data_IF_569004311367
#
_entry.id   IF_569004311367
#
_cell.length_a   1.000
_cell.length_b   1.000
_cell.length_c   1.000
_cell.angle_alpha   90.00
_cell.angle_beta   90.00
_cell.angle_gamma   90.00
#
_symmetry.space_group_name_H-M   'P 1'
#
loop_
_entity.id
_entity.type
_entity.pdbx_description
1 polymer ?
#
# COMPACT_ATOMS: atom_id res chain seq x y z
N UNK A 1 66.90 -19.55 -2.69
CA UNK A 1 65.84 -17.80 -2.08
C UNK A 1 65.01 -17.83 -2.67
N UNK A 2 63.80 -18.07 -2.15
CA UNK A 2 61.86 -18.76 -2.88
C UNK A 2 61.85 -17.01 -1.65
N UNK A 3 61.28 -16.56 -2.89
CA UNK A 3 60.32 -15.00 -1.82
C UNK A 3 59.38 -15.59 -1.17
N UNK A 4 59.09 -14.83 0.01
CA UNK A 4 57.09 -14.46 0.36
C UNK A 4 56.32 -14.18 -0.20
N UNK A 5 55.37 -15.32 -0.50
CA UNK A 5 53.95 -14.95 -1.14
C UNK A 5 53.25 -13.55 -0.12
N UNK A 6 53.29 -12.61 -0.80
CA UNK A 6 52.21 -11.48 -0.14
C UNK A 6 51.12 -12.12 -0.19
N UNK A 7 50.18 -12.12 0.84
CA UNK A 7 49.00 -12.10 1.92
C UNK A 7 47.96 -11.10 1.31
N UNK A 8 47.51 -11.40 0.34
CA UNK A 8 46.52 -10.99 -0.18
C UNK A 8 45.64 -9.76 0.72
N UNK A 9 45.30 -9.11 1.73
CA UNK A 9 44.37 -8.65 2.72
C UNK A 9 42.98 -8.79 2.39
N UNK A 10 42.33 -9.90 3.80
CA UNK A 10 41.07 -10.11 2.92
C UNK A 10 40.14 -8.77 3.57
N UNK A 11 39.76 -8.20 2.28
CA UNK A 11 38.67 -6.58 2.58
C UNK A 11 37.54 -7.98 2.41
N UNK A 12 36.77 -8.18 3.66
CA UNK A 12 35.31 -8.43 3.40
C UNK A 12 34.66 -8.73 4.08
N UNK A 13 35.08 -8.73 5.91
CA UNK A 13 34.57 -8.84 7.15
C UNK A 13 33.83 -7.84 7.62
N UNK A 14 33.87 -6.40 7.24
CA UNK A 14 33.46 -5.69 7.77
C UNK A 14 32.24 -4.22 7.34
N UNK A 15 32.30 -4.78 5.94
CA UNK A 15 31.08 -3.83 5.23
C UNK A 15 29.66 -4.92 5.06
N UNK A 16 29.84 -6.06 5.61
CA UNK A 16 28.45 -6.88 5.70
C UNK A 16 27.79 -6.88 7.06
N UNK A 17 28.90 -6.82 8.10
CA UNK A 17 28.04 -6.69 9.72
C UNK A 17 27.57 -5.18 9.69
N UNK A 18 28.42 -4.54 8.82
CA UNK A 18 27.75 -2.90 8.78
C UNK A 18 26.34 -2.45 7.93
N UNK A 19 26.50 -3.41 6.82
CA UNK A 19 25.06 -3.87 6.43
C UNK A 19 24.05 -4.15 6.88
N UNK A 20 24.04 -5.05 7.73
CA UNK A 20 23.04 -5.86 8.91
C UNK A 20 22.60 -5.12 9.59
N UNK A 21 23.05 -4.06 10.08
CA UNK A 21 22.83 -2.86 11.17
C UNK A 21 22.48 -1.30 10.63
N UNK A 22 22.18 -1.49 8.61
CA UNK A 22 21.77 -0.51 8.80
C UNK A 22 20.31 -0.32 8.40
N UNK A 23 19.81 0.77 8.17
CA UNK A 23 18.27 1.35 8.25
C UNK A 23 17.98 0.78 6.92
N UNK A 24 17.21 -0.97 6.62
CA UNK A 24 16.51 -0.74 5.32
C UNK A 24 16.25 0.11 4.28
N UNK A 25 15.13 1.20 4.45
CA UNK A 25 15.24 2.83 3.82
C UNK A 25 16.60 3.27 3.46
N UNK A 26 17.87 2.98 4.02
CA UNK A 26 19.39 3.36 3.45
C UNK A 26 19.47 2.80 2.40
N UNK A 27 19.80 1.37 2.40
CA UNK A 27 20.19 0.12 1.61
C UNK A 27 18.87 0.66 0.50
N UNK A 28 19.59 0.24 -0.67
CA UNK A 28 19.46 0.73 -2.14
C UNK A 28 18.56 2.14 -2.56
N UNK A 29 18.66 3.22 -1.21
CA UNK A 29 18.55 4.41 -1.68
C UNK A 29 18.88 5.20 -3.03
N UNK A 30 19.32 4.50 -3.68
CA UNK A 30 19.92 4.92 -5.02
C UNK A 30 19.15 4.41 -5.96
N UNK A 31 18.16 3.59 -6.04
CA UNK A 31 17.18 3.30 -6.64
C UNK A 31 16.15 3.72 -6.71
N UNK A 32 15.87 4.36 -5.55
CA UNK A 32 14.49 4.88 -5.04
C UNK A 32 14.06 5.91 -5.49
N UNK A 33 12.69 5.92 -6.32
CA UNK A 33 11.67 6.90 -6.93
C UNK A 33 11.83 8.04 -5.80
N UNK A 34 11.76 9.32 -6.41
CA UNK A 34 11.10 10.23 -4.93
C UNK A 34 10.07 9.61 -4.23
N UNK A 35 8.62 9.18 -4.93
CA UNK A 35 7.83 8.68 -4.30
C UNK A 35 8.31 7.44 -3.35
N UNK A 36 9.05 6.80 -3.44
CA UNK A 36 10.02 5.96 -2.42
C UNK A 36 10.48 6.42 -1.28
N UNK A 37 10.99 7.38 -1.24
CA UNK A 37 11.39 7.94 -0.67
C UNK A 37 10.42 9.08 0.67
N UNK A 38 9.65 9.64 0.02
CA UNK A 38 8.26 10.11 0.77
C UNK A 38 8.22 9.00 1.92
N UNK A 39 7.59 7.61 1.61
CA UNK A 39 7.34 7.16 1.98
C UNK A 39 8.06 6.07 2.66
N UNK A 40 9.55 6.38 3.15
CA UNK A 40 10.41 5.75 3.92
C UNK A 40 10.24 7.01 4.50
N UNK A 41 10.52 8.26 4.40
CA UNK A 41 10.87 9.31 5.18
C UNK A 41 8.96 9.38 6.33
N UNK A 42 8.27 9.22 5.38
CA UNK A 42 6.64 9.13 6.49
C UNK A 42 7.11 7.60 7.83
N UNK A 43 7.72 6.52 6.89
CA UNK A 43 7.89 4.99 7.62
C UNK A 43 8.33 5.61 8.59
N UNK A 44 9.63 6.20 8.90
CA UNK A 44 10.55 6.67 9.86
C UNK A 44 9.94 7.50 11.03
N UNK A 45 9.12 8.56 10.45
CA UNK A 45 8.70 9.37 11.22
C UNK A 45 7.37 9.03 11.99
N UNK A 46 6.71 7.67 11.42
CA UNK A 46 5.77 7.10 12.38
C UNK A 46 6.40 6.29 12.87
N UNK A 47 7.64 5.46 12.72
CA UNK A 47 8.56 4.65 14.01
C UNK A 47 8.42 5.63 15.31
N UNK A 48 8.72 6.57 15.52
CA UNK A 48 8.40 7.39 16.68
C UNK A 48 7.30 7.26 17.45
N UNK A 49 6.15 6.91 16.97
CA UNK A 49 5.30 6.19 17.25
C UNK A 49 4.79 4.88 18.35
N UNK A 50 5.98 4.09 18.25
CA UNK A 50 6.54 3.28 19.24
C UNK A 50 6.84 3.35 20.55
N UNK A 51 8.17 4.11 20.48
CA UNK A 51 8.48 4.77 22.10
C UNK A 51 7.43 5.88 22.41
N UNK A 52 7.03 6.23 21.84
CA UNK A 52 5.39 6.94 22.06
C UNK A 52 4.37 6.61 23.05
N UNK A 53 4.29 5.30 22.45
CA UNK A 53 3.47 3.95 22.76
C UNK A 53 3.72 3.59 24.09
N UNK A 54 4.94 3.41 24.17
CA UNK A 54 5.80 2.51 25.70
C UNK A 54 5.58 3.72 26.61
N UNK A 55 5.58 4.88 26.41
CA UNK A 55 5.48 6.12 27.33
C UNK A 55 4.09 6.14 27.77
N UNK A 56 3.00 5.90 26.63
CA UNK A 56 1.79 6.18 27.35
C UNK A 56 0.62 4.59 28.11
N UNK A 57 1.46 3.86 27.59
CA UNK A 57 1.05 2.39 28.41
C UNK A 57 2.00 2.20 29.87
N UNK A 58 3.25 2.91 29.91
CA UNK A 58 3.59 2.87 31.65
C UNK A 58 2.76 4.19 32.35
N UNK A 59 2.65 5.16 31.21
CA UNK A 59 1.71 5.97 32.53
C UNK A 59 0.36 5.39 32.53
N UNK A 60 0.01 5.16 31.47
CA UNK A 60 -1.21 4.31 32.53
C UNK A 60 -1.59 3.27 32.85
N UNK A 61 -0.44 2.77 33.10
CA UNK A 61 -0.15 1.27 34.36
C UNK A 61 0.34 2.24 35.78
N UNK A 62 1.06 2.92 35.64
CA UNK A 62 0.89 4.24 37.01
C UNK A 62 0.00 4.44 37.10
N UNK A 63 -0.61 4.89 36.49
CA UNK A 63 -2.24 5.58 37.04
C UNK A 63 -3.02 5.22 37.44
N UNK A 64 -3.18 3.78 36.74
CA UNK A 64 -4.17 2.70 37.07
C UNK A 64 -3.68 2.46 38.80
N UNK A 65 -2.30 1.86 38.96
CA UNK A 65 -1.93 1.53 40.08
C UNK A 65 -2.03 2.87 41.14
N UNK A 66 -1.70 3.86 41.20
CA UNK A 66 -1.69 4.53 41.88
C UNK A 66 -3.22 5.18 42.44
N UNK A 67 -4.30 4.88 41.38
CA UNK A 67 -5.91 4.80 41.60
C UNK A 67 -5.90 3.27 42.80
N UNK A 68 -5.23 2.67 42.60
CA UNK A 68 -5.66 1.69 44.04
C UNK A 68 -5.29 1.62 44.78
N UNK A 69 -4.49 2.90 45.27
CA UNK A 69 -4.04 3.53 46.67
C UNK A 69 -4.71 4.52 46.86
N UNK A 70 -5.70 5.07 45.96
CA UNK A 70 -6.41 6.21 46.40
C UNK A 70 -6.03 7.70 45.74
N UNK A 71 -4.39 7.76 45.69
CA UNK A 71 -3.82 8.30 44.85
C UNK A 71 -4.13 8.77 43.37
N UNK A 72 -4.73 9.83 42.70
CA UNK A 72 -4.89 10.20 41.17
C UNK A 72 -6.37 9.79 41.01
N UNK A 73 -6.28 10.03 39.44
CA UNK A 73 -7.49 9.53 39.02
C UNK A 73 -7.57 7.97 38.30
N UNK A 74 -7.67 6.66 38.62
CA UNK A 74 -7.09 5.73 38.73
C UNK A 74 -7.05 5.70 36.95
N UNK A 75 -8.13 4.34 36.39
CA UNK A 75 -7.75 3.58 35.08
C UNK A 75 -9.00 5.13 34.04
N UNK A 76 -8.12 4.96 33.18
CA UNK A 76 -8.66 6.33 31.95
C UNK A 76 -8.68 5.50 30.93
N UNK A 77 -10.14 5.30 30.88
CA UNK A 77 -10.50 4.58 29.06
C UNK A 77 -9.95 5.35 27.93
N UNK A 78 -9.74 6.40 27.98
CA UNK A 78 -9.55 7.28 27.11
C UNK A 78 -7.82 6.77 26.66
N UNK A 79 -7.35 6.22 27.56
CA UNK A 79 -5.82 6.12 27.23
C UNK A 79 -5.45 4.48 26.75
N UNK A 80 -6.43 3.82 26.70
CA UNK A 80 -6.70 2.77 25.66
C UNK A 80 -7.09 2.79 24.47
N UNK A 81 -8.16 3.30 24.30
CA UNK A 81 -8.12 3.94 22.48
C UNK A 81 -7.25 4.52 22.48
N UNK A 82 -6.27 5.45 22.71
CA UNK A 82 -5.22 6.47 22.28
C UNK A 82 -4.02 5.21 22.14
N UNK A 83 -3.96 4.22 23.31
CA UNK A 83 -3.02 3.07 22.51
C UNK A 83 -3.58 2.27 21.43
N UNK A 84 -4.40 2.65 21.32
CA UNK A 84 -4.67 1.73 19.84
C UNK A 84 -4.55 2.53 18.29
N UNK A 85 -5.15 4.04 18.75
CA UNK A 85 -4.62 4.53 17.59
C UNK A 85 -3.61 4.98 17.31
N UNK A 86 -2.27 5.28 18.46
CA UNK A 86 -1.12 5.14 17.87
C UNK A 86 -0.46 3.92 17.38
N UNK A 87 -0.98 2.89 17.83
CA UNK A 87 -0.37 1.42 17.17
C UNK A 87 -0.89 1.42 15.63
N UNK A 88 -2.06 1.62 15.78
CA UNK A 88 -2.32 1.38 14.43
C UNK A 88 -2.23 2.20 13.02
N UNK A 89 -1.98 3.15 13.63
CA UNK A 89 -1.01 4.46 12.59
C UNK A 89 0.45 3.86 12.47
N UNK A 90 0.97 3.50 13.47
CA UNK A 90 2.62 3.19 13.10
C UNK A 90 2.29 1.73 12.42
N UNK A 91 1.27 1.18 12.46
CA UNK A 91 1.49 -0.52 11.73
C UNK A 91 1.20 0.02 10.32
N UNK A 92 -0.11 0.93 10.15
CA UNK A 92 -0.27 0.87 8.93
C UNK A 92 0.72 1.72 8.02
N UNK A 93 1.34 2.67 8.27
CA UNK A 93 2.82 3.29 7.77
C UNK A 93 3.59 2.19 7.62
N UNK A 94 4.00 1.53 8.55
CA UNK A 94 4.71 0.64 8.73
C UNK A 94 4.66 -0.48 7.27
N UNK A 95 3.36 -0.79 6.99
CA UNK A 95 3.55 -1.42 6.01
C UNK A 95 4.05 -0.74 4.59
N UNK A 96 3.45 0.24 3.82
CA UNK A 96 3.94 1.08 3.29
C UNK A 96 5.40 1.21 3.19
N UNK A 97 5.79 1.28 4.51
CA UNK A 97 7.88 0.80 4.58
C UNK A 97 7.99 0.29 4.10
N UNK A 98 7.27 -1.14 4.94
CA UNK A 98 8.00 -2.88 4.72
C UNK A 98 8.22 -2.84 2.72
N UNK A 99 6.98 -2.85 2.31
CA UNK A 99 6.47 -2.86 0.92
C UNK A 99 7.86 -2.25 0.03
N UNK A 100 7.71 -0.65 0.54
CA UNK A 100 9.05 -0.10 -0.12
C UNK A 100 10.22 -0.08 -0.18
N UNK A 101 10.72 -0.85 1.09
CA UNK A 101 11.82 -1.67 1.39
C UNK A 101 12.27 -3.24 1.35
N UNK A 102 11.04 -3.64 0.87
CA UNK A 102 11.11 -5.45 0.75
C UNK A 102 11.58 -5.59 2.05
N UNK A 103 11.38 -5.51 3.59
CA UNK A 103 11.82 -6.18 4.59
C UNK A 103 10.54 -6.85 5.05
N UNK A 104 9.87 -7.08 3.99
CA UNK A 104 8.63 -8.88 4.64
C UNK A 104 9.77 -9.92 5.12
N UNK A 105 9.02 -10.23 6.26
CA UNK A 105 9.39 -11.58 6.42
C UNK A 105 8.96 -12.56 5.40
N UNK A 106 9.44 -13.58 5.10
CA UNK A 106 9.21 -14.54 3.93
C UNK A 106 9.63 -15.91 4.02
N UNK A 107 9.09 -17.00 3.56
CA UNK A 107 9.20 -18.30 3.83
C UNK A 107 9.92 -18.73 2.21
N UNK A 108 11.43 -18.48 2.13
CA UNK A 108 12.15 -18.82 1.62
C UNK A 108 12.54 -19.98 0.65
N UNK A 109 12.01 -21.33 1.74
CA UNK A 109 12.14 -22.32 1.32
C UNK A 109 12.57 -22.52 -0.51
N UNK A 110 11.23 -22.62 -0.88
CA UNK A 110 11.27 -22.41 -2.79
C UNK A 110 12.10 -21.27 -3.28
N UNK A 111 12.03 -19.88 -2.83
CA UNK A 111 12.15 -18.98 -3.33
C UNK A 111 14.15 -18.96 -3.90
N UNK A 112 14.97 -19.73 -2.98
CA UNK A 112 15.86 -19.27 -2.32
C UNK A 112 16.93 -20.14 -3.88
N UNK A 113 16.11 -21.11 -4.56
CA UNK A 113 16.64 -22.08 -5.46
C UNK A 113 16.43 -20.97 -6.81
N UNK A 114 15.31 -19.85 -6.76
CA UNK A 114 15.51 -19.60 -8.04
C UNK A 114 16.44 -18.41 -9.03
N UNK A 115 16.38 -18.42 -10.38
CA UNK A 115 17.01 -17.42 -10.76
C UNK A 115 16.93 -15.97 -10.41
N UNK A 116 17.67 -14.96 -10.57
CA UNK A 116 17.20 -13.27 -10.05
C UNK A 116 16.13 -12.87 -11.04
N UNK A 117 15.86 -13.53 -12.30
CA UNK A 117 14.69 -12.56 -13.16
C UNK A 117 13.52 -13.61 -12.72
N UNK A 118 13.25 -15.16 -12.51
CA UNK A 118 12.32 -15.49 -12.02
C UNK A 118 11.93 -14.99 -10.62
N UNK A 119 12.76 -14.54 -9.75
CA UNK A 119 12.33 -14.18 -8.51
C UNK A 119 11.85 -12.65 -8.84
N UNK A 120 12.09 -12.29 -9.45
CA UNK A 120 11.56 -10.88 -9.63
C UNK A 120 9.75 -10.80 -10.52
N UNK A 121 10.02 -12.11 -11.52
CA UNK A 121 8.63 -12.38 -12.44
C UNK A 121 7.61 -12.51 -11.28
N UNK A 122 7.36 -13.39 -10.13
CA UNK A 122 7.08 -13.69 -9.09
C UNK A 122 6.54 -12.70 -8.12
N UNK A 123 7.79 -12.29 -7.72
CA UNK A 123 7.76 -10.51 -7.27
C UNK A 123 6.99 -9.63 -7.74
N UNK A 124 6.64 -9.09 -9.15
CA UNK A 124 5.64 -8.63 -9.56
C UNK A 124 4.73 -9.31 -9.83
N UNK A 125 4.67 -10.37 -10.45
CA UNK A 125 2.98 -10.83 -10.23
C UNK A 125 2.53 -11.23 -9.02
N UNK A 126 3.11 -11.31 -7.48
CA UNK A 126 2.56 -10.79 -6.36
C UNK A 126 2.03 -9.33 -6.36
N UNK A 127 2.79 -8.69 -6.46
CA UNK A 127 2.67 -7.59 -6.07
C UNK A 127 1.20 -6.52 -6.81
N UNK A 128 1.27 -6.72 -8.10
CA UNK A 128 0.39 -6.28 -9.13
C UNK A 128 -1.01 -7.00 -9.56
N UNK A 129 -1.19 -8.09 -9.04
CA UNK A 129 -2.07 -8.92 -9.45
C UNK A 129 -3.03 -10.02 -8.28
N UNK A 130 -2.24 -9.91 -6.73
CA UNK A 130 -3.28 -9.95 -5.36
C UNK A 130 -2.76 -9.27 -5.03
N UNK A 131 -1.25 -8.57 -4.12
CA UNK A 131 -1.49 -7.60 -3.26
C UNK A 131 -2.24 -5.95 -3.10
N UNK A 132 -1.91 -5.42 -4.53
CA UNK A 132 -2.50 -4.03 -5.01
C UNK A 132 -3.71 -4.75 -5.53
N UNK A 133 -4.30 -5.40 -5.66
CA UNK A 133 -6.04 -5.53 -5.71
C UNK A 133 -6.64 -5.45 -4.54
N UNK A 134 -6.08 -6.40 -3.77
CA UNK A 134 -6.68 -6.73 -2.09
C UNK A 134 -6.53 -4.89 -1.37
N UNK A 135 -5.44 -4.12 -1.53
CA UNK A 135 -5.17 -3.22 -0.76
C UNK A 135 -6.50 -1.91 -1.72
N UNK A 136 -6.68 -2.08 -3.01
CA UNK A 136 -7.67 -1.20 -3.35
C UNK A 136 -8.79 -1.06 -2.61
N UNK A 137 -8.92 -2.82 -2.88
CA UNK A 137 -10.72 -3.38 -2.22
C UNK A 137 -10.50 -2.77 -0.59
N UNK A 138 -9.43 -2.81 -0.03
CA UNK A 138 -9.38 -2.31 1.47
C UNK A 138 -9.49 -1.04 1.68
N UNK A 139 -9.16 -0.35 0.68
CA UNK A 139 -9.35 1.36 0.38
C UNK A 139 -10.69 1.27 0.22
N UNK A 140 -11.77 0.91 -0.71
CA UNK A 140 -13.10 1.05 -1.42
C UNK A 140 -13.95 0.75 -0.02
N UNK A 141 -13.82 -0.51 0.83
CA UNK A 141 -14.47 -0.81 2.28
C UNK A 141 -14.43 0.39 2.90
N UNK A 142 -12.89 0.65 3.26
CA UNK A 142 -12.97 1.49 4.48
C UNK A 142 -13.36 3.00 4.16
N UNK A 143 -13.05 3.36 2.85
CA UNK A 143 -13.87 4.15 2.64
C UNK A 143 -15.13 4.57 2.80
N UNK A 144 -16.24 3.69 2.17
CA UNK A 144 -17.60 3.87 2.96
C UNK A 144 -17.64 3.68 4.73
N UNK A 145 -16.90 3.10 5.18
CA UNK A 145 -17.07 2.44 6.57
C UNK A 145 -16.40 4.45 7.20
N UNK A 146 -15.32 4.98 6.92
CA UNK A 146 -14.86 6.28 7.07
C UNK A 146 -15.92 7.19 7.34
N UNK A 147 -16.52 7.51 6.34
CA UNK A 147 -17.92 8.61 6.00
C UNK A 147 -19.38 8.11 6.41
N UNK A 148 -19.47 6.86 6.84
CA UNK A 148 -20.50 6.62 7.91
C UNK A 148 -20.13 7.06 8.90
N UNK A 149 -19.05 6.96 9.26
CA UNK A 149 -18.05 7.73 10.73
C UNK A 149 -18.54 8.78 10.53
N UNK A 150 -17.70 9.40 9.58
CA UNK A 150 -18.12 11.05 9.94
C UNK A 150 -19.09 11.59 10.36
N UNK A 151 -20.29 11.11 9.01
CA UNK A 151 -21.49 11.26 9.29
C UNK A 151 -22.61 11.09 10.74
N UNK A 152 -22.04 10.31 11.26
CA UNK A 152 -22.72 10.00 12.39
C UNK A 152 -22.15 10.79 13.85
N UNK A 153 -20.89 10.93 13.67
CA UNK A 153 -19.95 11.79 14.54
C UNK A 153 -19.53 10.81 15.59
N UNK A 154 -18.99 9.58 15.33
CA UNK A 154 -19.37 8.69 15.94
C UNK A 154 -17.69 8.49 16.94
N UNK A 155 -17.75 8.60 18.20
CA UNK A 155 -17.45 8.03 18.97
C UNK A 155 -17.20 6.93 19.85
N UNK A 156 -16.05 6.55 20.67
CA UNK A 156 -15.62 5.27 21.43
C UNK A 156 -17.19 4.83 21.98
N UNK A 157 -17.24 3.61 21.46
CA UNK A 157 -18.03 2.72 22.53
C UNK A 157 -17.14 2.67 23.94
N UNK A 158 -16.71 3.14 24.42
CA UNK A 158 -16.04 2.82 26.05
C UNK A 158 -16.39 4.01 26.97
N UNK A 159 -17.04 3.96 28.05
CA UNK A 159 -17.39 5.14 29.03
C UNK A 159 -16.03 5.85 29.21
N UNK A 160 -16.35 7.35 28.60
CA UNK A 160 -15.10 8.15 28.91
C UNK A 160 -14.21 7.80 27.97
N UNK A 161 -14.17 7.05 26.82
CA UNK A 161 -13.22 6.88 25.77
C UNK A 161 -13.10 7.99 24.71
N UNK A 162 -12.38 8.04 23.72
CA UNK A 162 -11.40 9.36 23.27
C UNK A 162 -13.31 9.17 21.88
N UNK A 163 -13.56 10.46 22.20
CA UNK A 163 -14.26 11.07 20.81
C UNK A 163 -13.71 11.21 19.83
N UNK A 164 -14.70 11.48 18.26
CA UNK A 164 -14.14 11.62 17.28
C UNK A 164 -13.33 10.55 16.84
N UNK A 165 -13.85 9.13 16.66
CA UNK A 165 -13.23 7.82 16.11
C UNK A 165 -13.29 7.49 15.04
N UNK A 166 -14.09 8.89 14.10
CA UNK A 166 -14.16 8.59 12.48
C UNK A 166 -12.87 9.73 11.95
N UNK A 167 -11.74 10.09 12.83
CA UNK A 167 -10.92 10.75 12.80
C UNK A 167 -9.34 9.48 12.44
N UNK A 168 -9.28 8.15 13.66
CA UNK A 168 -8.69 7.05 13.03
C UNK A 168 -9.14 6.53 11.87
N UNK A 169 -10.89 6.11 11.90
CA UNK A 169 -11.08 5.56 10.59
C UNK A 169 -10.83 5.81 9.37
N UNK A 170 -11.01 7.58 8.72
CA UNK A 170 -10.56 8.58 7.80
C UNK A 170 -8.64 8.30 7.67
N UNK A 171 -8.04 7.97 8.66
CA UNK A 171 -6.62 7.81 8.42
C UNK A 171 -6.44 6.37 8.32
N UNK A 172 -7.02 5.63 8.61
CA UNK A 172 -6.63 4.02 8.20
C UNK A 172 -7.40 4.00 6.78
N UNK A 173 -8.09 4.66 6.37
CA UNK A 173 -8.67 4.77 5.01
C UNK A 173 -7.69 5.39 4.07
N UNK A 174 -6.82 6.86 4.65
CA UNK A 174 -5.59 7.36 4.19
C UNK A 174 -4.46 6.78 3.62
N UNK A 175 -4.13 5.20 5.03
CA UNK A 175 -3.32 4.14 5.20
C UNK A 175 -2.93 3.48 3.80
N UNK A 176 -4.05 2.94 3.72
CA UNK A 176 -4.57 2.18 2.70
C UNK A 176 -3.80 2.77 0.97
N UNK A 177 -4.36 4.18 0.76
CA UNK A 177 -3.94 5.00 -0.57
C UNK A 177 -2.63 4.87 -0.18
N UNK A 178 -2.13 5.07 0.44
CA UNK A 178 -0.69 5.20 0.93
C UNK A 178 0.26 3.75 0.79
N UNK A 179 -0.33 2.73 1.08
CA UNK A 179 0.17 1.61 0.93
C UNK A 179 -0.38 0.82 -0.59
N UNK A 180 -1.11 1.19 -1.42
CA UNK A 180 -1.66 1.05 -2.74
C UNK A 180 -0.44 2.15 -3.56
N UNK A 181 0.33 3.55 -3.44
CA UNK A 181 0.84 3.86 -4.05
C UNK A 181 2.18 3.55 -3.87
N UNK A 182 2.47 3.01 -2.52
CA UNK A 182 4.11 2.25 -2.08
C UNK A 182 4.19 0.79 -2.77
N UNK A 183 3.04 0.35 -3.15
CA UNK A 183 2.60 -1.41 -3.95
C UNK A 183 3.11 -0.60 -4.67
N UNK A 184 2.78 0.55 -5.89
CA UNK A 184 2.89 0.88 -7.18
C UNK A 184 4.32 1.27 -7.47
N UNK A 185 4.82 2.03 -6.51
CA UNK A 185 5.98 2.02 -6.99
C UNK A 185 7.09 1.63 -6.75
N UNK A 186 6.72 0.03 -6.13
CA UNK A 186 7.84 -1.14 -5.77
C UNK A 186 7.49 -1.87 -6.93
N UNK A 187 6.10 -1.81 -7.51
CA UNK A 187 6.12 -2.53 -8.29
C UNK A 187 6.92 -1.88 -10.23
N UNK A 188 6.91 -1.01 -10.06
CA UNK A 188 7.46 0.37 -10.87
C UNK A 188 8.93 -0.21 -11.09
N UNK A 189 9.56 -0.61 -10.43
CA UNK A 189 10.80 -0.38 -10.01
C UNK A 189 11.44 -2.14 -9.89
N UNK A 190 10.56 -2.84 -9.89
CA UNK A 190 10.80 -3.98 -10.08
C UNK A 190 10.85 -4.65 -11.61
N UNK A 191 9.48 -4.16 -12.76
CA UNK A 191 9.38 -3.91 -13.64
C UNK A 191 10.70 -3.67 -14.71
N UNK A 192 11.12 -2.53 -13.91
CA UNK A 192 12.17 -1.55 -14.44
C UNK A 192 13.85 -2.33 -14.74
N UNK A 193 13.59 -3.46 -13.96
CA UNK A 193 14.91 -4.02 -14.00
C UNK A 193 15.03 -5.42 -14.79
N UNK A 194 13.35 -5.85 -15.50
CA UNK A 194 12.81 -6.93 -16.29
C UNK A 194 13.20 -6.20 -17.82
N UNK A 195 12.31 -5.31 -17.66
CA UNK A 195 12.37 -4.73 -19.13
C UNK A 195 12.08 -3.12 -19.35
N UNK A 196 12.45 -2.01 -20.18
CA UNK A 196 12.51 -0.75 -20.49
C UNK A 196 10.60 -0.62 -20.13
N UNK A 197 10.37 0.17 -18.67
CA UNK A 197 9.09 0.54 -18.05
C UNK A 197 8.57 1.40 -18.66
N UNK A 198 8.27 1.09 -20.65
CA UNK A 198 7.17 1.80 -21.03
C UNK A 198 5.89 1.85 -20.16
N UNK A 199 4.61 3.03 -20.16
CA UNK A 199 3.55 3.04 -19.29
C UNK A 199 2.76 1.88 -20.25
N UNK A 200 2.27 1.88 -21.29
CA UNK A 200 1.79 0.08 -21.58
C UNK A 200 1.76 -0.73 -20.57
N UNK A 201 3.61 -0.86 -20.44
CA UNK A 201 3.68 -2.23 -20.45
C UNK A 201 3.94 -2.52 -18.71
N UNK A 202 3.43 -1.11 -18.10
CA UNK A 202 3.22 -0.84 -16.34
C UNK A 202 1.41 -0.89 -16.30
N UNK A 203 0.73 -0.69 -17.21
CA UNK A 203 -0.84 -1.13 -17.10
C UNK A 203 -1.08 -2.25 -17.70
N UNK A 204 -0.30 -3.09 -18.63
CA UNK A 204 -0.49 -4.45 -18.97
C UNK A 204 -0.43 -5.19 -17.97
N UNK A 205 1.02 -5.17 -17.51
CA UNK A 205 1.51 -6.05 -16.44
C UNK A 205 0.67 -6.38 -14.75
N UNK A 206 -0.08 -5.22 -14.50
CA UNK A 206 -1.05 -4.85 -13.40
C UNK A 206 -2.04 -4.63 -13.88
N UNK A 207 -2.39 -5.08 -15.11
CA UNK A 207 -3.90 -5.64 -15.53
C UNK A 207 -5.20 -5.53 -14.20
N UNK A 208 -5.25 -6.59 -13.36
CA UNK A 208 -6.57 -6.54 -12.52
C UNK A 208 -6.62 -5.31 -11.69
N UNK A 209 -5.42 -4.86 -11.47
CA UNK A 209 -5.19 -3.49 -10.42
C UNK A 209 -5.55 -2.54 -11.25
N UNK A 210 -5.08 -2.23 -12.37
CA UNK A 210 -5.65 -0.95 -12.99
C UNK A 210 -7.12 -1.01 -13.93
N UNK A 211 -7.16 -1.99 -13.78
CA UNK A 211 -8.65 -2.31 -14.22
C UNK A 211 -9.72 -1.86 -13.16
N UNK A 212 -9.23 -2.43 -11.92
CA UNK A 212 -10.27 -2.47 -10.80
C UNK A 212 -10.22 -1.23 -10.04
N UNK A 213 -9.50 -0.60 -10.00
CA UNK A 213 -8.98 1.32 -9.68
C UNK A 213 -9.72 2.41 -10.97
N UNK A 214 -9.63 1.38 -12.24
CA UNK A 214 -10.80 2.51 -13.19
C UNK A 214 -11.90 2.14 -12.89
N UNK A 215 -12.52 1.26 -12.46
CA UNK A 215 -13.78 0.52 -12.52
C UNK A 215 -14.27 1.62 -11.30
N UNK A 216 -13.46 1.71 -10.01
CA UNK A 216 -13.85 2.02 -9.05
C UNK A 216 -13.69 3.76 -9.11
N UNK A 217 -12.60 4.45 -10.08
CA UNK A 217 -13.09 5.69 -10.21
C UNK A 217 -14.35 6.51 -11.32
N UNK A 218 -14.55 5.50 -12.39
CA UNK A 218 -15.54 5.22 -12.94
C UNK A 218 -16.92 5.28 -11.68
N UNK A 219 -17.31 4.34 -11.18
CA UNK A 219 -18.01 3.97 -10.30
C UNK A 219 -18.35 5.28 -9.07
N UNK A 220 -17.24 5.70 -8.55
CA UNK A 220 -17.64 7.08 -7.90
C UNK A 220 -17.74 8.18 -8.19
N UNK A 221 -17.11 8.52 -9.58
CA UNK A 221 -17.37 9.57 -10.41
C UNK A 221 -18.47 9.66 -11.17
N UNK A 222 -19.65 8.49 -11.36
CA UNK A 222 -20.51 8.22 -12.35
C UNK A 222 -21.66 8.47 -11.12
N UNK A 223 -21.60 8.27 -9.42
CA UNK A 223 -22.26 8.19 -8.35
C UNK A 223 -22.50 9.56 -7.84
N UNK A 224 -21.24 10.18 -8.38
CA UNK A 224 -21.34 11.78 -7.69
C UNK A 224 -21.78 12.63 -8.77
N UNK A 225 -21.62 12.66 -9.57
CA UNK A 225 -22.43 13.35 -11.02
C UNK A 225 -23.93 13.01 -10.95
N UNK A 226 -24.28 11.87 -11.29
CA UNK A 226 -26.04 11.51 -10.64
C UNK A 226 -26.22 12.22 -9.29
N UNK A 227 -25.53 12.29 -8.29
CA UNK A 227 -25.60 13.25 -7.50
C UNK A 227 -25.91 14.41 -7.13
N UNK A 228 -24.71 15.21 -7.76
CA UNK A 228 -24.94 16.69 -8.50
C UNK A 228 -26.27 17.16 -9.52
N UNK A 229 -26.45 15.98 -10.34
CA UNK A 229 -27.37 16.80 -11.38
C UNK A 229 -28.46 16.30 -11.41
N UNK A 230 -29.14 15.23 -10.37
CA UNK A 230 -30.17 14.51 -9.94
C UNK A 230 -31.29 14.93 -8.81
N UNK A 231 -29.97 15.71 -8.00
CA UNK A 231 -30.49 16.10 -6.74
C UNK A 231 -30.67 14.97 -5.56
N UNK A 232 -29.78 13.80 -6.25
CA UNK A 232 -30.24 12.75 -5.19
C UNK A 232 -29.81 12.85 -3.40
N UNK A 233 -30.67 12.36 -2.94
CA UNK A 233 -30.19 12.87 -1.14
C UNK A 233 -29.25 11.57 -0.84
N UNK A 234 -29.26 10.54 -1.59
CA UNK A 234 -28.18 9.29 -1.19
C UNK A 234 -27.43 8.80 -2.14
N UNK A 235 -26.58 7.78 -1.70
CA UNK A 235 -25.28 7.12 -2.85
C UNK A 235 -26.61 6.11 -3.42
N UNK A 236 -27.78 5.39 -2.76
CA UNK A 236 -28.13 4.09 -2.94
C UNK A 236 -28.86 4.94 -4.14
N UNK A 237 -29.74 6.23 -3.91
CA UNK A 237 -30.78 6.86 -5.16
C UNK A 237 -29.86 7.04 -6.41
N UNK A 238 -29.20 7.37 -6.35
CA UNK A 238 -27.99 7.83 -7.31
C UNK A 238 -27.06 6.62 -8.28
N UNK A 239 -27.50 5.31 -7.56
CA UNK A 239 -26.95 3.98 -8.01
C UNK A 239 -28.42 3.33 -8.88
N UNK A 240 -28.70 3.99 -8.67
CA UNK A 240 -30.44 3.57 -9.38
C UNK A 240 -30.49 3.89 -10.84
N UNK A 241 -29.41 4.40 -11.41
CA UNK A 241 -29.88 4.72 -12.93
C UNK A 241 -29.20 3.65 -13.72
N UNK A 242 -29.50 3.59 -15.06
CA UNK A 242 -29.58 2.66 -16.32
C UNK A 242 -27.98 2.13 -16.43
N UNK A 243 -27.23 3.30 -15.87
CA UNK A 243 -25.62 3.01 -15.61
C UNK A 243 -25.11 2.35 -15.08
N UNK A 244 -25.94 1.83 -14.03
CA UNK A 244 -25.70 0.71 -12.92
C UNK A 244 -25.78 -0.53 -12.92
N UNK A 245 -27.30 -0.45 -14.03
CA UNK A 245 -27.68 -1.62 -14.75
C UNK A 245 -26.96 -2.68 -15.09
N UNK A 246 -27.53 -3.98 -15.11
CA UNK A 246 -26.64 -5.19 -15.36
C UNK A 246 -27.20 -5.29 -16.80
N UNK A 247 -26.63 -6.24 -17.84
CA UNK A 247 -26.97 -6.87 -19.25
C UNK A 247 -26.02 -7.70 -18.85
N UNK A 248 -27.24 -8.50 -20.05
CA UNK A 248 -26.92 -10.20 -20.15
C UNK A 248 -26.15 -10.46 -21.23
N UNK A 249 -25.02 -10.52 -20.97
CA UNK A 249 -24.12 -10.53 -22.27
C UNK A 249 -23.87 -12.42 -22.48
N UNK A 250 -24.34 -13.52 -21.90
CA UNK A 250 -25.08 -14.78 -22.06
C UNK A 250 -25.81 -15.28 -21.27
N UNK A 251 -25.85 -16.44 -22.02
CA UNK A 251 -27.56 -16.99 -21.43
C UNK A 251 -27.46 -17.10 -19.63
N UNK A 252 -27.68 -16.32 -18.67
CA UNK A 252 -28.03 -16.83 -17.27
C UNK A 252 -26.31 -15.52 -16.58
N UNK A 253 -25.73 -15.25 -18.08
CA UNK A 253 -24.70 -14.52 -17.17
C UNK A 253 -25.00 -12.82 -17.44
N UNK A 254 -25.03 -12.20 -15.94
CA UNK A 254 -25.16 -10.88 -16.20
C UNK A 254 -23.83 -9.91 -15.98
N UNK A 255 -23.46 -8.71 -16.62
CA UNK A 255 -22.36 -8.54 -15.88
C UNK A 255 -22.87 -6.99 -16.13
N UNK A 256 -21.72 -5.86 -14.96
CA UNK A 256 -22.44 -4.26 -14.98
C UNK A 256 -21.95 -3.84 -15.88
N UNK A 257 -22.85 -2.87 -16.90
CA UNK A 257 -22.76 -1.80 -17.77
C UNK A 257 -21.16 -1.29 -16.96
N UNK A 258 -20.92 -0.74 -15.56
CA UNK A 258 -19.48 -0.28 -15.09
C UNK A 258 -18.75 -0.74 -15.01
N UNK A 259 -18.86 -2.27 -15.62
CA UNK A 259 -17.28 -3.12 -15.31
C UNK A 259 -16.62 -3.06 -16.85
N UNK A 260 -17.96 -3.27 -17.49
CA UNK A 260 -17.66 -3.49 -18.74
C UNK A 260 -17.01 -2.05 -19.50
N UNK A 261 -17.56 -0.91 -19.53
CA UNK A 261 -16.87 0.16 -19.23
C UNK A 261 -15.61 0.42 -18.85
N UNK A 262 -15.11 0.20 -17.43
CA UNK A 262 -14.17 -0.14 -16.74
C UNK A 262 -13.65 -0.65 -17.53
N UNK A 263 -13.70 -2.00 -18.14
CA UNK A 263 -12.20 -2.33 -19.00
C UNK A 263 -12.37 -2.31 -20.50
N UNK A 264 -12.97 -1.79 -21.16
CA UNK A 264 -13.23 -0.60 -22.16
C UNK A 264 -11.85 -0.07 -22.22
N UNK A 265 -12.04 1.00 -21.26
CA UNK A 265 -11.76 2.64 -21.02
C UNK A 265 -10.33 1.77 -20.76
N UNK A 266 -10.03 0.79 -19.90
CA UNK A 266 -8.35 0.45 -19.54
C UNK A 266 -7.75 -0.15 -20.65
N UNK A 267 -8.59 -1.17 -21.13
CA UNK A 267 -7.63 -1.47 -22.75
C UNK A 267 -7.55 -0.73 -23.61
N UNK A 268 -8.61 0.54 -23.77
CA UNK A 268 -8.58 1.60 -24.27
C UNK A 268 -6.64 3.28 -23.85
N UNK A 269 -6.63 2.89 -22.37
CA UNK A 269 -5.68 3.56 -22.16
C UNK A 269 -4.34 2.63 -22.59
N UNK A 270 -4.24 1.24 -22.13
CA UNK A 270 -2.87 0.76 -22.59
C UNK A 270 -3.01 0.83 -24.14
N UNK A 271 -3.73 1.09 -25.06
CA UNK A 271 -4.21 0.89 -26.42
C UNK A 271 -3.27 2.49 -26.59
N UNK A 272 -3.79 3.06 -25.99
CA UNK A 272 -2.80 4.93 -26.21
C UNK A 272 -1.98 4.77 -25.81
N UNK A 273 -1.53 4.25 -24.62
CA UNK A 273 0.19 4.30 -23.71
C UNK A 273 0.65 3.28 -25.00
N UNK A 274 0.49 2.12 -25.59
CA UNK A 274 1.03 1.86 -27.04
C UNK A 274 1.36 2.16 -28.13
N UNK A 275 0.47 3.39 -28.46
CA UNK A 275 0.68 4.10 -29.70
C UNK A 275 1.72 5.15 -29.33
N UNK A 276 1.83 5.37 -28.60
CA UNK A 276 2.27 7.18 -27.82
C UNK A 276 3.76 6.45 -27.25
N UNK A 277 3.81 5.17 -27.61
CA UNK A 277 5.27 4.59 -27.02
C UNK A 277 6.73 5.21 -27.91
N UNK A 278 7.91 5.07 -26.65
CA UNK A 278 8.83 5.58 -27.70
C UNK A 278 9.63 4.25 -28.51
N UNK A 279 9.43 3.83 -29.52
CA UNK A 279 9.71 3.30 -30.38
C UNK A 279 11.22 2.48 -30.11
N UNK A 280 12.23 3.32 -30.03
CA UNK A 280 13.85 3.56 -29.68
C UNK A 280 14.27 2.60 -28.68
N UNK A 281 13.28 2.47 -27.45
CA UNK A 281 13.40 1.47 -26.67
C UNK A 281 12.64 -0.04 -26.46
N UNK A 282 12.10 -0.29 -27.82
CA UNK A 282 11.22 -1.49 -27.53
C UNK A 282 12.52 -3.04 -27.96
N UNK A 283 12.54 -3.36 -27.02
CA UNK A 283 13.83 -4.68 -26.97
C UNK A 283 14.35 -4.47 -25.72
N UNK A 284 14.57 -3.30 -25.41
CA UNK A 284 15.56 -3.26 -24.34
C UNK A 284 15.23 -4.03 -23.17
N UNK A 285 15.85 -4.54 -22.87
CA UNK A 285 15.81 -5.24 -21.51
C UNK A 285 16.93 -4.52 -20.39
N UNK A 286 16.01 -4.95 -19.24
CA UNK A 286 16.90 -4.89 -17.77
C UNK A 286 17.75 -5.29 -17.08
N UNK A 287 18.67 -5.17 -16.20
CA UNK A 287 20.08 -5.66 -16.08
C UNK A 287 19.88 -6.78 -15.09
N UNK A 288 18.77 -7.38 -15.08
CA UNK A 288 18.40 -8.67 -14.37
C UNK A 288 17.58 -9.72 -15.34
N UNK A 289 17.36 -9.13 -16.18
CA UNK A 289 16.99 -10.17 -17.60
C UNK A 289 17.87 -10.51 -18.47
N UNK A 290 19.21 -9.55 -18.49
CA UNK A 290 20.22 -9.62 -19.32
C UNK A 290 21.30 -10.96 -18.20
N UNK A 291 21.30 -11.03 -17.29
CA UNK A 291 21.83 -11.64 -16.27
C UNK A 291 21.49 -13.46 -16.64
N UNK A 292 20.04 -13.05 -16.97
CA UNK A 292 19.62 -14.66 -17.24
C UNK A 292 19.74 -15.60 -18.26
#
# INVERSE_FOLDING_TARGET
>A
MTRPTEAEPVAGGGSEAMVAISDPGEVGRATQTRGDRLIVQLGNLFAWLFPLLMVVIVAQVALRNLGRVGVGPGNQAWMDDLQWWIYGAAVLVGVGYAVTTNSHVRVDIFYDGFRPAKKRRYDLFGLAWLFLPFVILCWDITLTYALQSIASNEGSSSPNGLHNLWILKSFVNVAFLLIAAATWFAYCRLLARLTWPHWWKRLLFALPSVWFAVQLAIWYAAAGATILLTEAETLRDATRTAFFDEVELLPGQDAKITVLVALAVTLALIGLAYALRDRSKDGVRGPDAEAA
#
